data_IF_585224375225
#
_entry.id   IF_585224375225
#
_cell.length_a   1.000
_cell.length_b   1.000
_cell.length_c   1.000
_cell.angle_alpha   90.00
_cell.angle_beta   90.00
_cell.angle_gamma   90.00
#
_symmetry.space_group_name_H-M   'P 1'
#
loop_
_entity.id
_entity.type
_entity.pdbx_description
1 polymer ?
#
# COMPACT_ATOMS: atom_id res chain seq x y z
N UNK A 1 -2.72 -5.17 5.16
CA UNK A 1 -1.85 -5.30 5.71
C UNK A 1 -1.70 -7.11 6.02
N UNK A 2 -0.79 -7.54 5.10
CA UNK A 2 -0.56 -9.14 5.87
C UNK A 2 0.49 -9.46 6.82
N UNK A 3 0.21 -10.33 7.46
CA UNK A 3 1.08 -10.52 8.28
C UNK A 3 2.17 -11.29 8.40
N UNK A 4 2.17 -12.46 7.03
CA UNK A 4 3.52 -12.79 6.72
C UNK A 4 2.78 -13.12 5.25
N UNK A 5 3.96 -12.95 4.67
CA UNK A 5 3.90 -13.49 3.23
C UNK A 5 4.73 -14.39 2.75
N UNK A 6 4.89 -15.27 1.40
CA UNK A 6 5.62 -16.30 0.79
C UNK A 6 5.15 -15.87 -0.32
N UNK A 7 6.34 -16.38 -1.36
CA UNK A 7 6.32 -16.54 -2.77
C UNK A 7 7.31 -17.62 -3.63
N UNK A 8 6.59 -18.46 -4.30
CA UNK A 8 7.43 -19.54 -5.36
C UNK A 8 7.29 -19.49 -6.68
N UNK A 9 8.30 -20.13 -7.63
CA UNK A 9 7.70 -20.51 -8.71
C UNK A 9 7.01 -21.73 -8.37
N UNK A 10 5.91 -21.56 -9.71
CA UNK A 10 5.11 -22.91 -9.63
C UNK A 10 6.31 -23.84 -10.83
N UNK A 11 6.60 -25.23 -9.28
CA UNK A 11 6.42 -26.51 -10.34
C UNK A 11 5.84 -27.34 -11.39
N UNK A 12 6.52 -27.98 -12.16
CA UNK A 12 5.73 -28.79 -12.71
C UNK A 12 4.88 -29.96 -12.20
N UNK A 13 5.47 -30.25 -10.97
CA UNK A 13 4.64 -30.90 -9.97
C UNK A 13 4.22 -30.30 -9.27
N UNK A 14 3.83 -29.06 -9.44
CA UNK A 14 2.53 -28.20 -8.33
C UNK A 14 1.33 -28.44 -9.50
N UNK A 15 1.65 -28.02 -10.87
CA UNK A 15 0.53 -27.75 -11.62
C UNK A 15 0.44 -29.11 -12.59
N UNK A 16 0.80 -30.55 -11.78
CA UNK A 16 0.56 -31.70 -12.44
C UNK A 16 0.89 -31.89 -14.49
N UNK A 17 1.56 -30.96 -14.41
CA UNK A 17 2.41 -31.03 -15.75
C UNK A 17 3.31 -32.51 -15.98
N UNK A 18 3.50 -32.99 -14.66
CA UNK A 18 4.29 -34.46 -14.75
C UNK A 18 3.53 -35.41 -14.59
N UNK A 19 2.02 -35.10 -14.61
CA UNK A 19 1.38 -36.49 -15.06
C UNK A 19 1.23 -36.98 -13.34
N UNK A 20 2.18 -36.59 -12.49
CA UNK A 20 1.88 -37.17 -10.71
C UNK A 20 0.37 -36.95 -10.45
N UNK A 21 -0.11 -38.03 -9.60
CA UNK A 21 -1.07 -37.84 -8.92
C UNK A 21 -0.88 -37.14 -7.71
N UNK A 22 0.08 -36.43 -7.37
CA UNK A 22 0.35 -35.62 -6.05
C UNK A 22 -0.59 -34.11 -6.47
N UNK A 23 -1.82 -33.70 -6.79
CA UNK A 23 -1.92 -32.05 -6.47
C UNK A 23 -1.55 -31.73 -5.35
N UNK A 24 -1.03 -30.61 -5.56
CA UNK A 24 -0.82 -29.55 -4.60
C UNK A 24 0.45 -28.95 -4.63
N UNK A 25 0.49 -26.99 -3.76
CA UNK A 25 1.56 -26.83 -3.65
C UNK A 25 2.56 -26.92 -3.08
N UNK A 26 3.47 -27.25 -3.47
CA UNK A 26 4.87 -27.74 -2.04
C UNK A 26 4.70 -26.30 -2.01
N UNK A 27 5.17 -25.77 -0.43
CA UNK A 27 5.92 -24.94 0.27
C UNK A 27 7.07 -25.78 1.25
N UNK A 28 7.87 -24.45 1.03
CA UNK A 28 9.18 -24.37 1.95
C UNK A 28 8.99 -24.36 3.52
N UNK A 29 9.83 -25.59 3.99
CA UNK A 29 10.18 -25.50 5.38
C UNK A 29 10.15 -24.47 6.21
N UNK A 30 10.48 -23.13 5.20
CA UNK A 30 10.59 -22.02 5.97
C UNK A 30 9.46 -21.29 6.58
N UNK A 31 8.41 -21.83 5.87
CA UNK A 31 6.57 -21.30 5.69
C UNK A 31 6.08 -21.82 7.21
N UNK A 32 6.80 -23.03 7.35
CA UNK A 32 5.60 -23.50 8.59
C UNK A 32 5.11 -23.15 9.34
N UNK A 33 6.19 -22.27 10.37
CA UNK A 33 5.06 -21.19 11.26
C UNK A 33 3.84 -20.21 10.48
N UNK A 34 4.17 -20.32 9.20
CA UNK A 34 2.72 -19.65 8.54
C UNK A 34 1.03 -20.26 8.42
N UNK A 35 1.37 -21.71 7.90
CA UNK A 35 0.76 -22.52 8.18
C UNK A 35 0.27 -23.60 9.31
N UNK A 36 0.77 -23.93 10.20
CA UNK A 36 0.75 -24.32 11.95
C UNK A 36 1.68 -23.87 12.62
N UNK A 37 1.11 -23.80 13.90
CA UNK A 37 1.35 -23.49 15.57
C UNK A 37 2.57 -24.40 15.94
N UNK A 38 3.34 -23.92 16.58
CA UNK A 38 4.32 -24.46 17.09
C UNK A 38 4.04 -25.57 17.79
N UNK A 39 2.73 -25.53 18.54
CA UNK A 39 2.28 -26.51 19.51
C UNK A 39 1.43 -28.15 18.27
N UNK A 40 1.00 -27.40 17.36
CA UNK A 40 1.05 -28.43 16.17
C UNK A 40 1.90 -28.73 15.50
N UNK A 41 3.23 -28.44 15.37
CA UNK A 41 4.21 -28.73 14.44
C UNK A 41 5.25 -30.17 15.74
N UNK A 42 4.23 -30.09 16.90
CA UNK A 42 5.29 -31.12 18.22
C UNK A 42 4.61 -32.34 18.31
N UNK A 43 3.48 -32.25 17.07
CA UNK A 43 2.80 -33.39 17.43
C UNK A 43 3.19 -34.41 16.16
N UNK A 44 3.74 -35.75 16.01
CA UNK A 44 4.60 -36.78 15.40
C UNK A 44 3.00 -37.07 13.58
N UNK A 45 3.27 -37.09 13.35
CA UNK A 45 2.44 -38.19 12.09
C UNK A 45 2.56 -36.46 11.07
N UNK A 46 1.08 -37.58 10.08
CA UNK A 46 0.67 -36.08 9.14
C UNK A 46 -0.22 -35.18 10.07
N UNK A 47 0.20 -33.98 9.88
CA UNK A 47 -1.11 -32.70 10.21
C UNK A 47 -1.66 -32.73 9.17
N UNK A 48 -2.87 -31.98 9.31
CA UNK A 48 -3.80 -31.45 8.79
C UNK A 48 -4.45 -30.17 8.93
N UNK A 49 -4.69 -29.35 8.55
CA UNK A 49 -5.17 -28.07 8.81
C UNK A 49 -5.86 -27.41 7.78
N UNK A 50 -7.39 -27.43 7.69
CA UNK A 50 -8.68 -27.21 6.89
C UNK A 50 -8.77 -25.85 7.30
N UNK A 51 -8.43 -24.86 6.00
CA UNK A 51 -8.36 -23.57 6.11
C UNK A 51 -9.57 -22.98 4.77
N UNK A 52 -9.77 -21.28 4.88
CA UNK A 52 -10.34 -20.87 3.91
C UNK A 52 -9.35 -19.93 2.93
N UNK A 53 -8.99 -20.40 1.89
CA UNK A 53 -7.88 -19.21 1.16
C UNK A 53 -8.73 -18.25 0.56
N UNK A 54 -8.67 -17.14 -0.21
CA UNK A 54 -9.22 -16.19 -0.95
C UNK A 54 -8.10 -16.00 -2.25
N UNK A 55 -8.57 -16.43 -3.23
CA UNK A 55 -7.77 -16.66 -4.39
C UNK A 55 -8.08 -14.98 -5.59
N UNK A 56 -7.27 -15.07 -6.15
CA UNK A 56 -7.57 -13.94 -7.24
C UNK A 56 -8.86 -14.11 -7.72
N UNK A 57 -9.79 -12.73 -8.37
CA UNK A 57 -11.32 -12.86 -9.09
C UNK A 57 -11.89 -13.29 -8.17
N UNK A 58 -11.60 -13.45 -6.68
CA UNK A 58 -12.75 -13.64 -5.77
C UNK A 58 -12.94 -15.09 -5.43
N UNK A 59 -12.13 -15.85 -6.17
CA UNK A 59 -12.60 -17.13 -6.12
C UNK A 59 -11.92 -17.65 -4.43
N UNK A 60 -13.24 -18.63 -3.80
CA UNK A 60 -13.19 -19.36 -2.77
C UNK A 60 -12.87 -20.47 -2.46
N UNK A 61 -11.79 -21.14 -1.87
CA UNK A 61 -11.62 -22.80 -1.50
C UNK A 61 -11.13 -22.83 -0.43
N UNK A 62 -12.35 -24.72 0.01
CA UNK A 62 -11.81 -24.82 1.16
C UNK A 62 -10.67 -26.10 1.01
N UNK A 63 -9.71 -25.58 1.55
CA UNK A 63 -8.16 -25.84 1.09
C UNK A 63 -7.88 -26.71 1.98
N UNK A 64 -6.60 -27.44 2.26
CA UNK A 64 -6.11 -28.33 3.19
C UNK A 64 -4.51 -28.02 3.01
N UNK A 65 -3.93 -27.41 4.80
CA UNK A 65 -2.68 -27.19 4.36
C UNK A 65 -1.97 -28.95 5.17
N UNK A 66 -1.03 -29.15 4.50
CA UNK A 66 -0.63 -31.07 5.09
C UNK A 66 0.76 -30.67 5.30
N UNK A 67 1.14 -30.73 6.08
CA UNK A 67 2.75 -31.66 6.84
C UNK A 67 3.10 -32.92 6.89
N UNK A 68 3.94 -33.26 5.99
CA UNK A 68 4.08 -34.96 5.73
C UNK A 68 5.19 -35.14 6.81
N UNK A 69 5.47 -35.58 7.87
CA UNK A 69 7.00 -35.53 8.85
C UNK A 69 8.02 -36.38 7.84
N UNK A 70 7.18 -37.69 7.67
CA UNK A 70 8.06 -38.91 6.98
C UNK A 70 9.20 -38.34 6.10
N UNK A 71 8.20 -37.11 4.94
CA UNK A 71 9.31 -36.81 4.16
C UNK A 71 9.45 -35.52 3.95
N UNK A 72 8.96 -34.68 5.29
CA UNK A 72 9.35 -33.26 5.77
C UNK A 72 9.03 -31.86 4.11
N UNK A 73 7.95 -32.88 4.38
CA UNK A 73 7.01 -32.41 3.04
C UNK A 73 5.83 -31.17 3.64
N UNK A 74 5.49 -29.71 3.07
CA UNK A 74 4.70 -29.34 3.44
C UNK A 74 3.90 -28.90 2.24
N UNK A 75 2.24 -29.13 1.86
CA UNK A 75 1.95 -28.98 0.94
C UNK A 75 0.17 -28.32 1.07
N UNK A 76 0.07 -27.05 0.63
CA UNK A 76 -1.28 -26.70 -0.08
C UNK A 76 -2.42 -27.85 -0.91
N UNK A 77 -3.45 -28.21 -0.82
CA UNK A 77 -3.82 -29.15 -1.21
C UNK A 77 -5.74 -28.96 -1.18
N UNK A 78 -6.52 -29.44 -1.86
CA UNK A 78 -8.04 -29.60 -1.98
C UNK A 78 -8.37 -27.92 -2.40
N UNK A 79 -8.00 -27.66 -3.96
CA UNK A 79 -8.43 -26.90 -4.45
C UNK A 79 -10.08 -26.18 -4.80
N UNK A 80 -10.76 -27.57 -4.92
CA UNK A 80 -12.14 -27.92 -5.94
C UNK A 80 -11.83 -28.23 -6.94
N UNK A 81 -13.07 -28.19 -7.36
CA UNK A 81 -12.91 -28.74 -8.99
C UNK A 81 -13.28 -27.29 -9.64
N UNK A 82 -12.42 -27.38 -10.84
CA UNK A 82 -12.18 -26.11 -11.89
C UNK A 82 -11.67 -24.93 -11.60
N UNK A 83 -10.67 -25.34 -10.62
CA UNK A 83 -9.54 -24.03 -9.74
C UNK A 83 -8.98 -23.90 -10.85
N UNK A 84 -8.87 -22.68 -11.38
CA UNK A 84 -8.13 -22.47 -12.66
C UNK A 84 -6.77 -21.79 -12.78
N UNK A 85 -5.87 -21.84 -11.73
CA UNK A 85 -4.77 -21.54 -11.30
C UNK A 85 -3.51 -22.68 -11.41
N UNK A 86 -3.86 -24.17 -11.08
CA UNK A 86 -3.43 -24.88 -11.01
C UNK A 86 -3.09 -25.85 -12.27
N UNK A 87 -2.87 -25.22 -13.76
CA UNK A 87 -3.08 -26.12 -15.21
C UNK A 87 -1.05 -26.28 -15.27
N UNK A 88 -1.45 -27.09 -16.30
CA UNK A 88 -0.10 -27.74 -16.85
C UNK A 88 0.51 -26.12 -17.50
N UNK A 89 -0.30 -25.51 -18.37
CA UNK A 89 -0.13 -24.32 -18.26
C UNK A 89 0.33 -22.83 -17.52
N UNK A 90 0.13 -23.20 -16.27
CA UNK A 90 1.01 -22.16 -15.51
C UNK A 90 1.90 -22.87 -14.99
N UNK A 91 3.11 -23.78 -15.20
CA UNK A 91 4.22 -24.05 -14.72
C UNK A 91 5.23 -22.67 -14.95
N UNK A 92 6.08 -22.11 -14.21
CA UNK A 92 6.57 -20.83 -13.94
C UNK A 92 6.04 -20.01 -13.67
N UNK A 93 4.44 -19.68 -13.14
CA UNK A 93 3.56 -18.54 -12.70
C UNK A 93 4.23 -18.35 -11.57
N UNK A 94 4.45 -17.13 -10.41
CA UNK A 94 5.11 -16.88 -9.77
C UNK A 94 3.70 -16.73 -8.06
N UNK A 95 3.40 -17.92 -7.41
CA UNK A 95 2.65 -17.89 -6.76
C UNK A 95 3.25 -17.08 -5.01
N UNK A 96 2.12 -15.99 -4.85
CA UNK A 96 2.47 -15.41 -3.94
C UNK A 96 1.24 -15.90 -2.85
N UNK A 97 1.53 -16.45 -1.33
CA UNK A 97 0.70 -16.32 -0.26
C UNK A 97 0.76 -15.76 0.76
N UNK A 98 0.08 -15.40 1.11
CA UNK A 98 0.00 -14.09 2.07
C UNK A 98 -0.79 -14.47 3.52
N UNK A 99 -0.82 -14.20 4.67
CA UNK A 99 -1.27 -14.55 5.84
C UNK A 99 -2.17 -13.37 6.62
N UNK A 100 -3.41 -13.05 7.03
CA UNK A 100 -3.85 -11.68 7.23
C UNK A 100 -3.94 -12.15 8.89
N UNK A 101 -4.44 -12.90 9.39
CA UNK A 101 -4.90 -13.92 10.29
C UNK A 101 -4.59 -15.13 10.32
N UNK A 102 -4.62 -15.77 11.61
CA UNK A 102 -4.99 -17.32 11.82
C UNK A 102 -5.64 -18.26 10.84
N UNK A 103 -6.43 -17.36 10.44
CA UNK A 103 -7.80 -18.13 9.35
C UNK A 103 -8.15 -17.73 8.17
N UNK A 104 -7.19 -16.43 8.17
CA UNK A 104 -7.42 -15.71 6.72
C UNK A 104 -6.30 -15.90 5.46
N UNK A 105 -6.20 -16.42 4.56
CA UNK A 105 -5.29 -16.35 3.74
C UNK A 105 -5.81 -16.12 2.42
N UNK A 106 -4.90 -15.43 1.94
CA UNK A 106 -5.18 -14.94 0.53
C UNK A 106 -3.59 -15.39 -0.43
N UNK A 107 -4.22 -16.34 -1.59
CA UNK A 107 -3.21 -16.61 -3.10
C UNK A 107 -3.56 -15.85 -3.99
N UNK A 108 -2.52 -15.37 -4.97
CA UNK A 108 -2.25 -15.08 -5.93
C UNK A 108 -1.09 -15.76 -7.10
N UNK A 109 -1.58 -15.23 -8.28
CA UNK A 109 -0.89 -15.47 -9.58
C UNK A 109 -0.17 -14.95 -10.42
N UNK A 110 1.06 -14.08 -10.37
CA UNK A 110 1.84 -13.47 -11.33
C UNK A 110 2.10 -14.55 -12.54
N UNK A 111 1.58 -13.59 -13.48
CA UNK A 111 1.77 -14.58 -14.96
C UNK A 111 2.83 -13.78 -15.82
N UNK A 112 2.67 -12.25 -15.71
CA UNK A 112 3.68 -11.94 -17.29
C UNK A 112 4.88 -11.46 -16.32
N UNK A 113 5.57 -11.63 -17.30
CA UNK A 113 7.16 -10.83 -17.13
C UNK A 113 7.13 -9.31 -16.23
N UNK A 114 6.08 -8.89 -16.40
CA UNK A 114 6.37 -7.23 -15.69
C UNK A 114 5.93 -7.14 -14.30
N UNK A 115 4.67 -8.64 -14.20
CA UNK A 115 4.32 -8.41 -12.91
C UNK A 115 5.20 -9.58 -11.72
N UNK A 116 5.45 -10.28 -12.73
CA UNK A 116 6.62 -11.02 -11.58
C UNK A 116 8.17 -10.52 -11.16
N UNK A 117 8.74 -9.39 -12.51
CA UNK A 117 9.80 -8.38 -12.31
C UNK A 117 9.59 -7.79 -11.16
N UNK A 118 8.56 -6.66 -11.50
CA UNK A 118 8.25 -5.41 -10.50
C UNK A 118 7.55 -6.05 -8.69
N UNK A 119 7.12 -7.48 -8.93
CA UNK A 119 7.38 -7.82 -7.32
C UNK A 119 8.40 -7.94 -6.93
N UNK A 120 9.35 -9.14 -7.59
CA UNK A 120 10.60 -9.39 -7.45
C UNK A 120 11.63 -7.91 -6.68
N UNK A 121 11.05 -7.21 -7.69
CA UNK A 121 11.66 -5.82 -7.65
C UNK A 121 11.62 -5.20 -6.16
N UNK A 122 10.58 -5.26 -5.70
CA UNK A 122 9.56 -4.14 -4.82
C UNK A 122 10.13 -4.75 -3.42
N UNK A 123 10.18 -6.24 -3.25
CA UNK A 123 10.32 -6.98 -2.61
C UNK A 123 12.20 -7.29 -2.33
N UNK A 124 12.20 -6.78 -3.40
CA UNK A 124 14.01 -6.93 -3.22
C UNK A 124 14.39 -8.52 -3.77
N UNK A 125 14.00 -9.73 -3.91
CA UNK A 125 13.69 -11.05 -4.18
C UNK A 125 14.60 -11.18 -5.08
N UNK A 126 15.75 -12.25 -5.22
CA UNK A 126 16.07 -12.88 -6.55
C UNK A 126 15.39 -13.62 -7.12
N UNK A 127 15.11 -14.14 -8.43
CA UNK A 127 14.43 -14.97 -8.72
C UNK A 127 14.97 -16.43 -8.67
N UNK A 128 16.11 -17.01 -8.18
CA UNK A 128 16.98 -18.01 -7.40
C UNK A 128 16.57 -17.75 -5.70
N UNK A 129 16.21 -16.57 -5.34
CA UNK A 129 16.01 -16.48 -4.15
C UNK A 129 14.08 -16.82 -3.97
N UNK A 130 13.86 -16.98 -4.43
CA UNK A 130 12.13 -17.23 -4.11
C UNK A 130 11.61 -18.98 -3.45
N UNK A 131 10.53 -19.36 -3.20
CA UNK A 131 10.35 -20.19 -2.48
C UNK A 131 10.87 -19.88 -0.69
N UNK A 132 10.43 -19.09 -0.33
CA UNK A 132 10.79 -18.47 1.08
C UNK A 132 9.98 -17.76 1.51
N UNK A 133 9.50 -17.46 2.67
CA UNK A 133 8.94 -16.07 3.41
C UNK A 133 9.79 -15.03 3.08
N UNK A 134 8.89 -13.80 2.72
CA UNK A 134 9.29 -12.60 2.36
C UNK A 134 9.30 -11.57 3.85
N UNK A 135 10.58 -11.46 3.79
CA UNK A 135 10.81 -10.61 4.99
C UNK A 135 10.28 -8.89 4.75
N UNK A 136 8.53 -9.19 5.51
CA UNK A 136 7.73 -7.79 5.45
C UNK A 136 8.69 -6.50 5.87
N UNK A 137 9.33 -6.87 6.89
CA UNK A 137 10.11 -5.90 7.70
C UNK A 137 11.53 -5.02 6.59
N UNK A 138 11.67 -5.87 5.59
CA UNK A 138 12.66 -5.31 5.01
C UNK A 138 11.82 -4.53 3.83
N UNK A 139 11.02 -4.84 3.54
CA UNK A 139 9.89 -3.84 2.35
C UNK A 139 9.70 -2.90 3.31
N UNK A 140 9.23 -2.65 4.30
CA UNK A 140 9.25 -1.53 4.68
C UNK A 140 10.15 -0.74 4.90
N UNK A 141 11.26 -1.18 5.16
CA UNK A 141 12.44 -0.39 5.03
C UNK A 141 13.14 0.05 3.94
N UNK A 142 12.99 -1.03 2.77
CA UNK A 142 13.03 -0.12 1.19
C UNK A 142 11.73 0.94 0.91
N UNK A 143 10.75 0.57 1.36
CA UNK A 143 9.62 1.78 1.16
C UNK A 143 10.20 2.60 1.69
N UNK A 144 10.07 3.03 2.97
CA UNK A 144 10.60 3.81 4.18
C UNK A 144 11.90 4.67 3.52
N UNK A 145 13.21 4.16 2.56
CA UNK A 145 14.30 4.86 2.31
C UNK A 145 13.76 5.14 0.86
N UNK A 146 12.85 5.14 0.00
CA UNK A 146 12.48 5.15 -1.70
C UNK A 146 11.69 6.78 -0.69
N UNK A 147 10.94 6.69 0.38
CA UNK A 147 10.12 7.76 0.46
C UNK A 147 10.71 8.97 0.80
N UNK A 148 12.07 8.40 1.68
CA UNK A 148 13.18 9.78 2.43
C UNK A 148 13.95 9.80 1.29
N UNK A 149 14.09 9.43 -0.01
CA UNK A 149 15.22 9.67 -1.12
C UNK A 149 14.11 10.90 -2.12
N UNK A 150 12.80 10.38 -1.96
CA UNK A 150 11.52 10.87 -2.94
C UNK A 150 11.65 12.68 -2.40
N UNK A 151 11.64 12.81 -1.02
CA UNK A 151 11.43 13.46 -0.09
C UNK A 151 12.63 14.37 -0.42
N UNK A 152 13.75 13.86 0.28
CA UNK A 152 15.02 14.85 -0.29
C UNK A 152 15.23 15.45 -1.50
N UNK A 153 14.66 14.76 -2.62
CA UNK A 153 14.72 15.30 -3.77
C UNK A 153 14.04 16.25 -4.15
N UNK A 154 13.02 16.30 -3.68
CA UNK A 154 11.68 17.43 -3.84
C UNK A 154 12.73 18.35 -3.61
N UNK A 155 13.07 18.24 -2.09
CA UNK A 155 13.32 19.33 -1.20
C UNK A 155 14.50 19.45 -2.27
N UNK A 156 15.45 19.39 -2.37
CA UNK A 156 16.18 19.61 -3.75
C UNK A 156 16.24 20.71 -4.63
N UNK A 157 15.13 20.44 -5.26
CA UNK A 157 14.70 21.09 -6.21
C UNK A 157 13.92 22.18 -6.04
N UNK A 158 14.18 22.79 -4.93
CA UNK A 158 13.23 23.58 -4.89
C UNK A 158 13.56 25.01 -4.72
N UNK A 159 13.77 25.83 -5.64
CA UNK A 159 14.01 27.15 -5.33
C UNK A 159 13.53 28.39 -4.47
N UNK A 160 12.62 27.74 -3.18
CA UNK A 160 12.05 28.85 -2.19
C UNK A 160 12.32 28.30 -1.15
N UNK A 161 12.12 28.96 -0.05
CA UNK A 161 12.00 28.53 1.04
C UNK A 161 11.01 27.27 1.25
N UNK A 162 9.84 28.16 1.16
CA UNK A 162 8.85 26.75 1.18
C UNK A 162 7.99 27.10 0.35
N UNK A 163 7.34 26.22 -0.39
CA UNK A 163 6.25 26.30 -1.82
C UNK A 163 5.16 26.61 -1.38
N UNK A 164 4.39 26.94 -2.46
CA UNK A 164 2.57 27.43 -1.96
C UNK A 164 2.13 25.87 -1.62
N UNK A 165 1.20 26.16 -1.06
CA UNK A 165 0.48 24.67 -0.32
C UNK A 165 0.34 24.06 -1.53
N UNK A 166 -0.68 24.63 -2.73
CA UNK A 166 -1.07 23.69 -4.23
C UNK A 166 0.35 22.80 -4.50
N UNK A 167 1.47 23.18 -4.82
CA UNK A 167 2.48 22.58 -4.93
C UNK A 167 2.86 21.70 -3.80
N UNK A 168 3.00 21.93 -2.73
CA UNK A 168 3.11 20.87 -1.85
C UNK A 168 2.29 19.97 -1.44
N UNK A 169 1.11 19.98 -1.54
CA UNK A 169 0.17 18.76 -1.69
C UNK A 169 0.14 17.99 -3.11
N UNK A 170 0.18 18.49 -4.34
CA UNK A 170 0.84 18.03 -5.22
C UNK A 170 2.07 17.15 -5.79
N UNK A 171 3.03 17.71 -4.45
CA UNK A 171 4.01 16.81 -4.50
C UNK A 171 4.09 15.36 -3.58
N UNK A 172 3.41 15.60 -2.57
CA UNK A 172 2.99 15.03 -1.63
C UNK A 172 2.42 13.78 -2.11
N UNK A 173 1.37 14.17 -2.63
CA UNK A 173 0.88 13.13 -4.12
C UNK A 173 1.15 12.22 -4.81
N UNK A 174 2.22 12.69 -5.43
CA UNK A 174 2.96 12.62 -6.28
C UNK A 174 3.94 11.24 -5.56
N UNK A 175 4.50 12.14 -4.74
CA UNK A 175 5.43 10.46 -3.80
C UNK A 175 4.88 9.59 -3.37
N UNK A 176 3.77 10.06 -2.56
CA UNK A 176 3.24 8.78 -2.17
C UNK A 176 2.48 7.63 -2.94
N UNK A 177 1.95 8.18 -4.15
CA UNK A 177 1.64 7.36 -5.19
C UNK A 177 2.69 6.70 -6.15
N UNK A 178 3.82 7.33 -6.30
CA UNK A 178 5.03 6.90 -6.75
C UNK A 178 5.72 5.88 -5.90
N UNK A 179 6.01 5.99 -4.57
CA UNK A 179 6.20 5.00 -3.61
C UNK A 179 5.78 3.69 -3.28
N UNK A 180 4.63 4.08 -3.07
CA UNK A 180 3.62 3.04 -2.29
C UNK A 180 2.21 2.51 -3.71
N UNK A 181 2.49 2.71 -5.04
CA UNK A 181 2.03 2.46 -6.30
C UNK A 181 0.26 1.82 -5.80
N UNK A 182 -0.51 3.51 -5.44
CA UNK A 182 -1.56 3.07 -5.13
C UNK A 182 -2.77 4.10 -5.33
N UNK A 183 -2.50 3.89 -7.02
CA UNK A 183 -3.31 4.96 -7.43
C UNK A 183 -4.45 4.69 -7.94
N UNK A 184 -5.07 3.94 -7.79
CA UNK A 184 -6.45 2.78 -8.37
C UNK A 184 -6.92 3.11 -6.49
N UNK A 185 -6.47 3.39 -5.49
CA UNK A 185 -7.16 3.39 -4.18
C UNK A 185 -7.86 5.15 -4.30
N UNK A 186 -7.66 6.24 -5.53
CA UNK A 186 -8.82 7.07 -5.34
C UNK A 186 -9.67 6.81 -5.76
N UNK A 187 -10.82 6.00 -6.59
CA UNK A 187 -11.32 5.05 -6.73
C UNK A 187 -12.06 4.10 -5.94
N UNK A 188 -11.20 2.85 -5.38
CA UNK A 188 -11.83 2.10 -5.05
C UNK A 188 -11.52 2.50 -3.43
N UNK A 189 -11.05 3.37 -2.69
CA UNK A 189 -10.88 3.64 -1.43
C UNK A 189 -10.45 4.91 -1.29
N UNK A 190 -11.36 5.87 -1.79
CA UNK A 190 -10.41 7.43 -1.44
C UNK A 190 -10.45 8.32 0.22
N UNK A 191 -11.19 7.48 1.07
CA UNK A 191 -10.87 7.88 2.46
C UNK A 191 -9.16 7.52 2.97
N UNK A 192 -9.12 6.15 2.65
CA UNK A 192 -7.88 5.63 2.69
C UNK A 192 -6.89 6.87 1.84
N UNK A 193 -6.98 6.66 0.52
CA UNK A 193 -6.16 7.98 -0.01
C UNK A 193 -6.23 8.68 0.51
N UNK A 194 -6.95 9.83 0.94
CA UNK A 194 -6.99 10.98 1.32
C UNK A 194 -6.45 10.72 2.54
N UNK A 195 -6.48 9.98 3.52
CA UNK A 195 -5.39 9.81 4.72
C UNK A 195 -3.88 9.65 4.33
N UNK A 196 -3.76 8.90 3.23
CA UNK A 196 -2.64 8.71 2.86
C UNK A 196 -1.71 10.16 2.33
N UNK A 197 -2.22 10.38 1.61
CA UNK A 197 -1.75 12.02 0.82
C UNK A 197 -1.45 12.71 2.34
N UNK A 198 -2.43 12.55 2.85
CA UNK A 198 -2.62 14.30 4.10
C UNK A 198 -1.54 13.46 5.05
N UNK A 199 -1.46 11.90 5.34
CA UNK A 199 -0.09 11.86 6.35
C UNK A 199 1.63 12.29 5.38
N UNK A 200 1.49 11.94 4.29
CA UNK A 200 2.61 12.46 3.49
C UNK A 200 3.19 13.96 2.99
N UNK A 201 2.14 14.58 2.87
CA UNK A 201 2.21 16.28 2.96
C UNK A 201 2.95 16.61 4.47
N UNK A 202 2.38 15.83 5.94
CA UNK A 202 3.12 16.21 7.29
C UNK A 202 4.06 15.61 7.13
N UNK A 203 4.81 14.46 6.70
CA UNK A 203 5.71 14.69 6.34
C UNK A 203 6.89 15.42 5.59
N UNK A 204 6.59 15.23 4.57
CA UNK A 204 7.22 16.05 3.43
C UNK A 204 7.33 17.75 4.27
N UNK A 205 6.29 17.88 4.47
CA UNK A 205 6.71 19.31 5.79
C UNK A 205 7.12 19.31 6.63
N UNK A 206 7.92 18.43 7.40
CA UNK A 206 8.51 18.30 8.50
C UNK A 206 9.42 18.14 8.12
N UNK A 207 10.13 17.24 7.08
CA UNK A 207 11.64 17.22 6.33
C UNK A 207 12.23 18.38 6.07
N UNK A 208 11.36 19.25 5.28
CA UNK A 208 11.02 20.64 4.73
C UNK A 208 11.14 21.65 6.25
N UNK A 209 10.96 21.72 6.79
CA UNK A 209 11.10 22.49 8.16
C UNK A 209 11.95 22.27 8.86
N UNK A 210 12.41 20.95 9.15
CA UNK A 210 13.34 20.74 9.47
C UNK A 210 15.01 21.05 8.90
N UNK A 211 14.94 21.17 7.07
CA UNK A 211 15.93 21.26 6.39
C UNK A 211 16.60 22.82 6.36
N UNK A 212 14.97 23.72 6.59
CA UNK A 212 15.04 25.23 6.64
C UNK A 212 15.75 25.82 7.70
N UNK A 213 15.19 25.10 8.64
CA UNK A 213 15.80 25.36 10.06
C UNK A 213 16.70 24.83 11.26
N UNK A 214 17.26 23.79 10.68
CA UNK A 214 18.09 22.94 11.17
C UNK A 214 19.44 23.72 11.77
N UNK A 215 20.26 24.71 10.63
CA UNK A 215 21.38 25.40 10.78
C UNK A 215 20.70 26.83 11.89
N UNK A 216 19.92 27.10 12.27
CA UNK A 216 19.69 28.11 12.56
C UNK A 216 19.87 27.53 14.33
N UNK A 217 18.68 26.38 14.63
CA UNK A 217 18.31 25.90 15.89
C UNK A 217 19.97 25.55 16.24
N UNK A 218 21.11 24.69 15.20
CA UNK A 218 22.08 24.47 15.88
C UNK A 218 22.72 25.64 16.14
N UNK A 219 22.76 26.64 15.41
CA UNK A 219 23.92 28.13 15.41
C UNK A 219 22.99 28.60 17.03
N UNK A 220 21.89 28.15 17.39
CA UNK A 220 21.09 28.83 18.99
C UNK A 220 20.49 30.41 18.73
N UNK A 221 19.66 31.06 19.48
CA UNK A 221 19.64 32.22 19.15
C UNK A 221 20.44 33.44 19.87
N UNK A 222 20.52 34.33 19.50
CA UNK A 222 21.24 35.50 20.55
C UNK A 222 20.62 36.06 21.66
N UNK A 223 19.28 36.07 21.64
CA UNK A 223 18.23 36.66 22.80
C UNK A 223 17.06 35.64 22.55
N UNK A 224 15.85 35.86 23.39
CA UNK A 224 14.88 35.32 23.79
C UNK A 224 13.72 36.00 22.63
N UNK A 225 13.99 37.30 22.32
CA UNK A 225 12.95 38.08 20.97
C UNK A 225 13.06 37.07 19.95
N UNK A 226 14.46 36.80 19.74
CA UNK A 226 14.99 36.17 18.50
C UNK A 226 13.84 35.01 17.95
N UNK A 227 14.59 33.92 19.00
CA UNK A 227 13.80 32.78 19.54
C UNK A 227 12.31 32.78 19.34
N UNK A 228 11.43 33.63 20.07
CA UNK A 228 10.26 33.64 19.41
C UNK A 228 9.98 34.39 18.67
N UNK A 229 10.22 35.32 18.24
CA UNK A 229 10.08 35.91 16.37
C UNK A 229 9.79 34.35 15.50
N UNK A 230 10.95 33.78 15.64
CA UNK A 230 11.33 32.03 14.79
C UNK A 230 9.95 31.51 14.79
N UNK A 231 10.29 31.39 16.58
CA UNK A 231 9.11 30.42 16.82
C UNK A 231 7.41 30.70 16.69
N UNK A 232 7.16 31.68 16.35
CA UNK A 232 5.68 32.61 15.82
C UNK A 232 6.32 32.07 14.34
N UNK A 233 7.09 32.59 13.82
CA UNK A 233 6.80 32.02 12.06
C UNK A 233 6.66 30.60 11.59
N UNK A 234 7.07 29.93 12.58
CA UNK A 234 7.10 28.42 12.62
C UNK A 234 5.30 28.10 12.69
N UNK A 235 4.85 28.12 13.73
CA UNK A 235 3.67 28.12 14.04
C UNK A 235 2.86 28.89 13.42
N UNK A 236 3.25 30.23 12.74
CA UNK A 236 2.30 30.84 11.59
C UNK A 236 1.81 29.81 10.70
N UNK A 237 3.00 29.25 10.13
CA UNK A 237 2.83 28.49 8.67
C UNK A 237 2.49 27.61 9.13
N UNK A 238 2.29 26.55 10.20
CA UNK A 238 1.83 25.69 10.16
C UNK A 238 0.61 25.55 10.09
N UNK A 239 -0.34 26.23 11.19
CA UNK A 239 -1.42 26.69 11.47
C UNK A 239 -2.13 27.50 9.44
N UNK A 240 -1.80 28.49 9.21
CA UNK A 240 -2.12 28.44 7.53
C UNK A 240 -2.29 27.18 6.19
N UNK A 241 -1.34 26.22 7.01
CA UNK A 241 -1.05 25.01 5.64
C UNK A 241 -2.55 24.06 6.03
N UNK A 242 -2.88 24.11 7.40
CA UNK A 242 -3.52 22.61 7.71
C UNK A 242 -4.78 22.60 7.04
N UNK A 243 -5.50 23.75 6.56
CA UNK A 243 -6.99 23.89 5.93
C UNK A 243 -6.72 23.88 4.57
N UNK A 244 -5.68 24.62 3.93
CA UNK A 244 -5.47 24.39 2.20
C UNK A 244 -5.35 23.17 1.96
N UNK A 245 -4.66 22.70 3.10
CA UNK A 245 -4.01 20.96 2.40
C UNK A 245 -5.13 19.82 2.22
N UNK A 246 -6.22 20.13 3.14
CA UNK A 246 -7.20 19.21 3.14
C UNK A 246 -7.72 19.48 1.48
N UNK A 247 -7.87 20.74 1.33
CA UNK A 247 -9.21 21.05 -0.08
C UNK A 247 -8.50 20.71 -1.15
N UNK A 248 -6.96 20.98 -0.92
CA UNK A 248 -6.39 20.86 -2.27
C UNK A 248 -6.49 18.40 -2.36
N UNK A 249 -6.25 17.83 -1.80
CA UNK A 249 -6.91 16.63 -1.57
C UNK A 249 -8.13 16.39 -1.88
N UNK A 250 -8.96 16.93 -1.20
CA UNK A 250 -10.50 16.51 -1.80
C UNK A 250 -10.52 16.73 -2.65
N UNK A 251 -9.97 18.06 -3.53
CA UNK A 251 -10.15 18.19 -5.21
C UNK A 251 -9.70 17.16 -5.92
N UNK A 252 -8.38 16.93 -5.57
CA UNK A 252 -7.66 15.69 -6.42
C UNK A 252 -8.84 13.82 -5.92
N UNK A 253 -9.14 14.07 -5.21
CA UNK A 253 -10.49 13.04 -4.66
C UNK A 253 -11.49 13.29 -6.15
N UNK A 254 -12.19 14.37 -5.63
CA UNK A 254 -13.59 14.27 -6.63
C UNK A 254 -12.97 14.92 -7.91
N UNK A 255 -12.31 15.09 -8.51
CA UNK A 255 -11.16 14.67 -9.97
C UNK A 255 -10.74 13.55 -10.29
N UNK A 256 -10.89 12.70 -9.34
CA UNK A 256 -9.99 11.30 -9.91
C UNK A 256 -11.43 10.30 -9.61
N UNK A 257 -12.79 10.52 -8.93
CA UNK A 257 -14.15 10.09 -8.95
C UNK A 257 -14.74 11.06 -9.95
N UNK A 258 -14.47 11.61 -10.86
CA UNK A 258 -15.25 12.41 -11.81
C UNK A 258 -16.47 12.93 -12.08
N UNK A 259 -16.57 13.82 -10.04
CA UNK A 259 -17.31 14.26 -9.64
C UNK A 259 -17.18 15.91 -10.04
N UNK A 260 -18.42 16.79 -10.63
CA UNK A 260 -18.52 17.86 -11.21
C UNK A 260 -18.68 18.76 -9.86
N UNK A 261 -17.73 20.16 -9.16
CA UNK A 261 -17.94 20.76 -8.53
C UNK A 261 -17.53 22.05 -8.87
N UNK A 262 -18.05 22.95 -8.00
CA UNK A 262 -17.63 24.35 -8.09
C UNK A 262 -16.76 24.74 -6.44
N UNK A 263 -15.38 25.32 -7.10
CA UNK A 263 -14.94 25.70 -5.75
C UNK A 263 -14.48 27.35 -5.59
N UNK A 264 -14.65 27.60 -3.82
CA UNK A 264 -14.19 28.53 -3.66
C UNK A 264 -15.40 29.96 -4.04
N UNK A 265 -16.35 29.41 -4.42
CA UNK A 265 -17.62 30.39 -4.77
C UNK A 265 -17.71 31.13 -4.10
N UNK A 266 -18.19 32.50 -4.46
CA UNK A 266 -19.17 33.32 -3.29
C UNK A 266 -20.78 32.81 -3.39
N UNK A 267 -21.49 32.62 -2.54
CA UNK A 267 -22.58 32.67 -2.55
C UNK A 267 -23.48 33.62 -1.60
N UNK A 268 -24.69 33.46 -1.15
CA UNK A 268 -25.44 34.11 -0.62
C UNK A 268 -24.92 34.85 1.03
N UNK A 269 -24.86 36.07 1.29
CA UNK A 269 -24.24 36.31 2.61
C UNK A 269 -22.90 36.51 2.55
N UNK A 270 -22.27 36.53 1.15
CA UNK A 270 -20.72 36.73 1.20
C UNK A 270 -20.31 35.21 1.34
N UNK A 271 -20.95 34.45 1.91
CA UNK A 271 -20.01 32.78 2.33
C UNK A 271 -19.07 32.24 1.07
N UNK A 272 -18.77 31.67 1.95
CA UNK A 272 -17.39 31.06 0.63
C UNK A 272 -17.17 29.65 0.83
N UNK A 273 -18.24 28.74 0.84
CA UNK A 273 -17.89 27.36 0.97
C UNK A 273 -16.64 26.99 0.15
N UNK A 274 -15.80 25.68 0.57
CA UNK A 274 -14.79 25.34 0.41
C UNK A 274 -15.24 24.68 -1.13
N UNK A 275 -16.83 24.07 -1.42
CA UNK A 275 -16.64 22.60 -2.63
C UNK A 275 -18.33 23.17 -2.34
N UNK A 276 -19.02 23.31 -4.11
CA UNK A 276 -20.13 23.08 -4.29
C UNK A 276 -20.48 21.99 -4.76
N UNK A 277 -21.47 21.31 -5.20
CA UNK A 277 -21.63 20.23 -6.08
C UNK A 277 -23.49 20.01 -6.03
N UNK A 278 -23.00 19.78 -7.74
CA UNK A 278 -22.51 19.60 -8.61
C UNK A 278 -22.10 21.07 -9.36
N UNK A 279 -22.80 21.87 -8.77
CA UNK A 279 -21.77 23.69 -9.59
C UNK A 279 -22.67 24.39 -8.79
N UNK A 280 -22.33 25.94 -8.99
CA UNK A 280 -22.19 27.10 -8.74
C UNK A 280 -23.80 27.53 -9.13
N UNK A 281 -24.11 27.36 -10.27
CA UNK A 281 -25.57 27.40 -11.17
C UNK A 281 -26.21 26.15 -10.65
N UNK A 282 -26.12 24.72 -10.34
CA UNK A 282 -27.17 24.02 -9.43
C UNK A 282 -27.60 24.51 -8.50
N UNK A 283 -26.62 25.35 -7.88
CA UNK A 283 -26.92 25.38 -5.81
C UNK A 283 -28.16 27.03 -6.35
N UNK A 284 -27.81 27.68 -7.29
CA UNK A 284 -28.96 28.74 -7.49
C UNK A 284 -30.06 28.36 -8.32
N UNK A 285 -30.16 26.55 -8.85
CA UNK A 285 -31.20 26.90 -9.38
C UNK A 285 -32.73 25.56 -8.54
N UNK A 286 -33.71 26.54 -8.13
CA UNK A 286 -34.65 26.08 -6.91
C UNK A 286 -34.93 24.97 -7.67
N UNK A 287 -35.17 24.63 -8.75
CA UNK A 287 -35.55 23.16 -9.11
C UNK A 287 -34.70 22.25 -9.32
N UNK A 288 -33.63 22.33 -9.29
CA UNK A 288 -32.67 21.66 -8.57
C UNK A 288 -33.20 20.40 -7.35
N UNK A 289 -32.83 19.08 -7.88
CA UNK A 289 -33.11 18.22 -6.75
C UNK A 289 -31.75 17.14 -6.68
N UNK A 290 -31.44 16.80 -5.69
CA UNK A 290 -30.37 15.86 -5.66
C UNK A 290 -31.25 14.71 -4.95
N UNK A 291 -31.23 13.53 -6.14
CA UNK A 291 -31.81 12.28 -5.99
C UNK A 291 -30.98 11.50 -5.00
#
# INVERSE_FOLDING_TARGET
NSEQAFCKFLSANDTGATGGHQSGILISKSAELMLFSLQQLKQDGILKRTVKIRWQDDFLTESCFTYYESKNELRITRFGRGFPFLKPDKTGTLFVFTKQSEEDYSGYFLETEEEIEEFLNTFGIGPTQTNCLIDTGKVGALLGRREELAIREFIESLNVDFPVSEEMSAASRYIENTVYDRIEDIQENPDRKLIAWTNMEYKLFKALEHDRYRDLIYKGFTSVDEFVKVANIVLNRRKSRAGKSLEHHLAAIFDGNELEYSAQVVTEGNKKPDFIFPSKEAYHNSGFSVE
#
